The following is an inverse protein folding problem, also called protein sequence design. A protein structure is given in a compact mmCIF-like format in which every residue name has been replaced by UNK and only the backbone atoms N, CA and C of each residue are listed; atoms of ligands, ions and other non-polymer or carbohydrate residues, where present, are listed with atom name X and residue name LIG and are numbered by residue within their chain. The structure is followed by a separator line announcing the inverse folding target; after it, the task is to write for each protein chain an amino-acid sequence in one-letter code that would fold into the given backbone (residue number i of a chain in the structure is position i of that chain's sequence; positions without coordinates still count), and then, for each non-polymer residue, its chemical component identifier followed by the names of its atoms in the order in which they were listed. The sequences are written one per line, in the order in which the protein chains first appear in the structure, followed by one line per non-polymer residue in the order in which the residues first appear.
data_IF_566663148640
#
_entry.id   IF_566663148640
#
_cell.length_a   1.000
_cell.length_b   1.000
_cell.length_c   1.000
_cell.angle_alpha   90.00
_cell.angle_beta   90.00
_cell.angle_gamma   90.00
#
_symmetry.space_group_name_H-M   'P 1'
#
loop_
_entity.id
_entity.type
_entity.pdbx_description
1 polymer ?
#
# COMPACT_ATOMS: atom_id res chain seq x y z
N UNK A 1 0.86 13.54 11.43
CA UNK A 1 0.20 12.67 11.21
C UNK A 1 0.84 11.52 10.14
N UNK A 2 0.38 10.33 10.64
CA UNK A 2 1.64 9.58 10.03
C UNK A 2 0.59 8.33 9.05
N UNK A 3 0.55 7.73 8.00
CA UNK A 3 -0.20 6.93 7.11
C UNK A 3 0.46 5.23 7.07
N UNK A 4 -0.12 4.32 7.51
CA UNK A 4 0.52 3.08 6.81
C UNK A 4 -0.38 2.81 5.93
N UNK A 5 0.04 2.43 4.98
CA UNK A 5 -0.59 2.03 3.73
C UNK A 5 -0.54 0.65 3.57
N UNK A 6 -1.24 -0.77 4.01
CA UNK A 6 -1.03 -1.86 3.29
C UNK A 6 -2.04 -2.29 2.14
N UNK A 7 -0.75 -2.75 1.52
CA UNK A 7 -1.09 -3.26 0.26
C UNK A 7 -1.15 -4.69 -0.14
N UNK A 8 -2.21 -5.53 -0.79
CA UNK A 8 -2.24 -6.62 -1.24
C UNK A 8 -1.77 -6.82 -2.48
N UNK A 9 -0.44 -7.14 -2.92
CA UNK A 9 -0.16 -7.41 -4.52
C UNK A 9 -0.78 -8.41 -5.33
N UNK A 10 -1.62 -8.95 -5.07
CA UNK A 10 -2.41 -9.87 -6.08
C UNK A 10 -4.26 -9.89 -5.67
N UNK A 11 -4.59 -8.50 -4.49
CA UNK A 11 -5.51 -8.31 -5.05
C UNK A 11 -6.38 -7.64 -6.91
N UNK A 12 -7.12 -7.46 -6.57
CA UNK A 12 -8.14 -7.26 -7.46
C UNK A 12 -7.32 -7.82 -9.05
N UNK A 13 -6.83 -8.93 -9.28
CA UNK A 13 -6.11 -9.92 -10.07
C UNK A 13 -5.01 -9.29 -10.62
N UNK A 14 -3.90 -8.13 -9.66
CA UNK A 14 -2.63 -8.32 -9.46
C UNK A 14 -2.36 -6.94 -9.94
N UNK A 15 -3.77 -5.93 -9.98
CA UNK A 15 -3.54 -4.47 -10.30
C UNK A 15 -3.09 -3.58 -8.76
N UNK A 16 -3.41 -4.99 -7.22
CA UNK A 16 -2.67 -4.26 -6.44
C UNK A 16 -1.32 -3.67 -6.41
N UNK A 17 -0.10 -4.36 -6.85
CA UNK A 17 1.18 -3.87 -7.17
C UNK A 17 1.18 -2.59 -8.12
N UNK A 18 0.58 -2.78 -9.38
CA UNK A 18 0.50 -1.38 -10.23
C UNK A 18 -0.09 -0.18 -9.38
N UNK A 19 -1.07 -0.32 -8.65
CA UNK A 19 -1.69 0.59 -7.76
C UNK A 19 -0.64 1.64 -6.51
N UNK A 20 0.07 0.83 -6.13
CA UNK A 20 1.49 1.80 -5.46
C UNK A 20 2.55 2.54 -5.85
N UNK A 21 2.73 2.92 -7.18
CA UNK A 21 3.31 4.05 -7.66
C UNK A 21 1.87 5.12 -7.68
N UNK A 22 0.62 4.84 -8.04
CA UNK A 22 -0.14 5.89 -7.96
C UNK A 22 -0.82 6.74 -6.65
N UNK A 23 -0.67 5.76 -5.26
CA UNK A 23 -0.58 5.87 -4.03
C UNK A 23 0.47 6.51 -3.80
N UNK A 24 1.23 6.63 -4.00
CA UNK A 24 3.19 7.26 -3.16
C UNK A 24 2.80 8.12 -4.50
N UNK A 25 2.40 8.88 -5.67
CA UNK A 25 2.18 9.41 -6.51
C UNK A 25 1.11 10.73 -5.42
N UNK A 26 -0.09 10.21 -5.24
CA UNK A 26 -1.42 10.63 -4.62
C UNK A 26 -0.78 11.72 -3.10
N UNK A 27 -0.08 10.64 -2.76
CA UNK A 27 0.49 11.17 -0.96
C UNK A 27 1.46 11.88 -0.59
N UNK A 28 2.61 11.73 -1.81
CA UNK A 28 3.93 12.64 -1.80
C UNK A 28 2.82 14.04 -2.30
N UNK A 29 2.22 14.22 -3.70
CA UNK A 29 1.58 15.66 -3.73
C UNK A 29 1.15 16.30 -2.95
N UNK A 30 0.35 15.53 -1.70
CA UNK A 30 0.01 16.41 -0.67
C UNK A 30 0.87 16.60 0.85
N UNK A 31 1.95 15.82 0.42
CA UNK A 31 2.91 16.28 1.32
C UNK A 31 2.70 15.56 3.01
N UNK A 32 2.16 14.26 2.14
CA UNK A 32 1.64 13.62 3.40
C UNK A 32 2.66 12.55 3.81
N UNK A 33 2.36 12.11 5.12
CA UNK A 33 4.12 11.26 5.59
C UNK A 33 3.21 9.94 5.40
N UNK A 34 3.97 9.12 5.29
CA UNK A 34 4.02 7.74 4.91
C UNK A 34 4.43 6.69 4.97
N UNK A 35 3.94 5.32 4.86
CA UNK A 35 4.98 3.98 4.47
C UNK A 35 3.73 3.10 3.84
N UNK A 36 4.41 2.21 2.59
CA UNK A 36 3.69 1.53 2.37
C UNK A 36 4.57 -0.01 2.52
N UNK A 37 2.89 -1.13 2.82
CA UNK A 37 3.99 -2.51 2.86
C UNK A 37 3.12 -3.10 2.46
N UNK A 38 3.81 -4.43 1.44
CA UNK A 38 2.96 -5.32 0.69
C UNK A 38 2.57 -6.37 1.89
N UNK A 39 1.86 -7.11 1.83
CA UNK A 39 1.34 -8.51 2.03
C UNK A 39 2.22 -9.54 1.17
N UNK A 40 2.77 -10.50 1.82
CA UNK A 40 3.59 -11.42 1.89
C UNK A 40 2.40 -12.83 1.28
N UNK A 41 2.11 -12.70 2.84
CA UNK A 41 1.38 -14.23 2.69
C UNK A 41 -0.60 -14.02 2.99
N UNK A 42 -0.82 -14.78 3.27
CA UNK A 42 -2.67 -14.79 3.27
C UNK A 42 -2.63 -14.72 5.20
N UNK A 43 -3.46 -13.31 5.61
CA UNK A 43 -3.31 -13.29 7.14
C UNK A 43 -2.28 -12.45 7.09
N UNK A 44 -1.03 -12.01 6.65
CA UNK A 44 -0.04 -11.18 7.04
C UNK A 44 -0.54 -9.69 7.28
N UNK A 45 -1.76 -9.25 6.84
CA UNK A 45 -1.86 -7.82 7.19
C UNK A 45 -3.23 -7.67 8.28
N UNK A 46 -3.29 -8.77 9.07
CA UNK A 46 -3.52 -9.16 10.27
C UNK A 46 -2.14 -8.89 11.41
N UNK A 47 -1.24 -9.30 10.79
CA UNK A 47 0.42 -9.16 11.69
C UNK A 47 0.97 -7.35 11.74
N UNK A 48 0.48 -7.19 10.67
CA UNK A 48 0.91 -5.38 10.52
C UNK A 48 0.35 -4.44 11.13
#
# INVERSE_FOLDING_TARGET
MHFTIIVNPTANRGYGLESIPLIEKFLKQRKIDFTIIQTQYPGHAIEL
#
